data_IF_339045459554
#
_entry.id   IF_339045459554
#
_cell.length_a   1.000
_cell.length_b   1.000
_cell.length_c   1.000
_cell.angle_alpha   90.00
_cell.angle_beta   90.00
_cell.angle_gamma   90.00
#
_symmetry.space_group_name_H-M   'P 1'
#
loop_
_entity.id
_entity.type
_entity.pdbx_description
1 polymer ?
#
# COMPACT_ATOMS: atom_id res chain seq x y z
N UNK A 1 8.38 -11.05 -12.71
CA UNK A 1 7.99 -10.01 -11.53
C UNK A 1 9.52 -9.66 -10.39
N UNK A 2 10.37 -8.58 -10.70
CA UNK A 2 11.51 -8.41 -10.03
C UNK A 2 11.22 -7.72 -8.54
N UNK A 3 11.04 -8.36 -7.83
CA UNK A 3 11.14 -7.39 -6.35
C UNK A 3 12.36 -7.06 -5.98
N UNK A 4 12.72 -5.56 -5.85
CA UNK A 4 13.77 -4.69 -6.09
C UNK A 4 13.36 -3.74 -4.21
N UNK A 5 14.29 -3.46 -3.58
CA UNK A 5 13.97 -2.99 -2.31
C UNK A 5 14.78 -1.39 -2.60
N UNK A 6 13.91 -0.91 -1.26
CA UNK A 6 13.95 1.34 -1.49
C UNK A 6 15.32 0.97 -1.90
N UNK A 7 16.15 1.04 -1.77
CA UNK A 7 17.69 0.93 -2.32
C UNK A 7 18.57 1.14 -3.24
N UNK A 8 17.58 0.37 -4.51
CA UNK A 8 17.85 0.32 -5.88
C UNK A 8 17.12 1.49 -6.37
N UNK A 9 16.26 1.98 -5.91
CA UNK A 9 15.43 2.82 -6.98
C UNK A 9 15.73 4.48 -6.48
N UNK A 10 16.94 4.82 -6.11
CA UNK A 10 17.51 5.86 -5.68
C UNK A 10 18.58 6.10 -7.26
N UNK A 11 17.52 6.54 -8.60
CA UNK A 11 18.04 7.55 -9.55
C UNK A 11 17.43 6.75 -10.98
N UNK A 12 16.64 5.69 -10.49
CA UNK A 12 15.61 5.12 -11.94
C UNK A 12 14.41 6.09 -11.68
N UNK A 13 14.08 6.94 -12.78
CA UNK A 13 12.56 6.91 -13.36
C UNK A 13 12.18 5.76 -13.95
N UNK A 14 10.81 5.82 -13.53
CA UNK A 14 10.11 4.27 -13.79
C UNK A 14 8.97 4.96 -14.80
N UNK A 15 8.87 4.84 -15.97
CA UNK A 15 7.68 5.17 -17.26
C UNK A 15 6.31 4.81 -16.11
N UNK A 16 6.35 3.44 -16.15
CA UNK A 16 4.85 3.37 -15.24
C UNK A 16 5.50 2.43 -13.83
N UNK A 17 5.22 2.78 -12.91
CA UNK A 17 5.12 1.25 -11.61
C UNK A 17 3.85 0.96 -10.93
N UNK A 18 3.84 -0.43 -10.34
CA UNK A 18 3.01 -1.09 -10.37
C UNK A 18 3.24 -0.91 -8.82
N UNK A 19 2.29 -0.86 -7.59
CA UNK A 19 2.35 -0.67 -6.39
C UNK A 19 1.41 -2.02 -5.46
N UNK A 20 1.75 -2.84 -4.63
CA UNK A 20 1.13 -3.38 -4.22
C UNK A 20 0.34 -2.75 -2.76
N UNK A 21 -0.53 -2.22 -2.64
CA UNK A 21 -0.91 -1.72 -1.34
C UNK A 21 -1.21 -3.13 -0.45
N UNK A 22 -0.74 -3.36 0.61
CA UNK A 22 -0.99 -4.32 1.62
C UNK A 22 -1.41 -3.93 3.18
N UNK A 23 -2.35 -4.73 3.67
CA UNK A 23 -2.57 -4.37 5.03
C UNK A 23 -1.65 -3.91 6.04
N UNK A 24 -0.54 -3.59 5.28
CA UNK A 24 0.81 -3.08 6.71
C UNK A 24 0.32 -1.69 6.73
N UNK A 25 -0.45 -0.70 5.90
CA UNK A 25 -0.74 0.68 6.35
C UNK A 25 -2.08 1.17 5.74
N UNK A 26 -2.85 0.82 6.83
CA UNK A 26 -4.45 1.02 6.42
C UNK A 26 -4.78 2.30 6.70
N UNK A 27 -5.73 3.26 6.07
CA UNK A 27 -6.78 3.91 6.43
C UNK A 27 -7.79 3.89 7.13
N UNK A 28 -8.11 4.61 8.39
CA UNK A 28 -8.88 4.72 9.51
C UNK A 28 -9.58 5.89 9.76
N UNK A 29 -10.65 6.21 8.84
CA UNK A 29 -11.14 7.51 8.63
C UNK A 29 -9.90 8.83 8.48
N UNK A 30 -9.70 10.00 8.53
CA UNK A 30 -8.52 11.07 8.69
C UNK A 30 -7.19 10.05 8.82
N UNK A 31 -6.98 9.12 9.98
CA UNK A 31 -6.17 8.86 10.43
C UNK A 31 -5.58 7.44 9.71
N UNK A 32 -4.43 7.21 9.75
CA UNK A 32 -3.15 5.94 9.16
C UNK A 32 -3.02 5.15 10.32
N UNK A 33 -3.13 3.68 10.34
CA UNK A 33 -2.74 2.59 11.18
C UNK A 33 -1.78 1.90 10.32
N UNK A 34 -0.72 1.70 11.17
CA UNK A 34 0.94 0.98 10.80
C UNK A 34 1.31 -0.28 11.46
N UNK A 35 1.25 -1.61 10.69
CA UNK A 35 1.49 -2.88 10.95
C UNK A 35 2.38 -3.82 10.11
N UNK A 36 3.05 -3.99 11.08
CA UNK A 36 4.11 -5.62 10.53
C UNK A 36 3.12 -6.83 10.95
N UNK A 37 3.36 -7.74 9.87
CA UNK A 37 2.77 -8.77 9.45
C UNK A 37 4.21 -9.54 9.98
N UNK A 38 3.51 -10.34 11.49
CA UNK A 38 4.78 -11.24 12.27
C UNK A 38 4.23 -12.39 12.28
N UNK A 39 4.59 -13.86 11.88
CA UNK A 39 3.97 -14.66 12.02
C UNK A 39 2.50 -14.85 11.48
N UNK A 40 1.28 -14.80 12.23
CA UNK A 40 0.69 -15.21 11.60
C UNK A 40 -0.32 -13.70 11.86
N UNK A 41 0.00 -12.90 12.71
CA UNK A 41 -0.86 -11.87 13.23
C UNK A 41 -0.01 -10.58 12.41
N UNK A 42 -1.15 -9.55 12.70
CA UNK A 42 -0.84 -8.04 12.31
C UNK A 42 -0.55 -7.53 14.01
N UNK A 43 0.36 -7.15 13.68
CA UNK A 43 0.85 -6.08 15.21
C UNK A 43 1.42 -4.59 14.80
N UNK A 44 0.66 -3.91 15.74
CA UNK A 44 1.10 -2.53 15.58
C UNK A 44 2.25 -2.02 15.47
N UNK A 45 2.93 -1.08 14.46
CA UNK A 45 4.31 -0.42 14.46
C UNK A 45 3.85 0.81 15.87
N UNK A 46 4.86 0.14 16.89
CA UNK A 46 5.20 1.29 17.91
C UNK A 46 6.42 2.47 17.54
N UNK A 47 7.45 1.68 17.36
CA UNK A 47 8.20 3.06 17.12
C UNK A 47 8.00 3.95 15.81
N UNK A 48 8.33 5.47 15.80
CA UNK A 48 7.93 6.36 15.40
C UNK A 48 8.80 6.36 13.79
N UNK A 49 10.28 5.46 13.99
CA UNK A 49 11.06 5.67 12.80
C UNK A 49 10.34 4.86 12.16
N UNK A 50 10.00 3.43 12.22
CA UNK A 50 9.20 2.31 11.82
C UNK A 50 8.05 3.16 11.07
N UNK A 51 7.09 3.47 11.69
CA UNK A 51 5.65 4.02 10.53
C UNK A 51 6.81 4.76 9.95
N UNK A 52 7.53 5.80 9.99
CA UNK A 52 7.72 7.07 9.24
C UNK A 52 8.60 6.62 8.08
N UNK A 53 9.31 5.07 8.10
CA UNK A 53 10.25 4.21 6.91
C UNK A 53 8.52 3.84 6.15
N UNK A 54 7.91 3.22 6.85
CA UNK A 54 6.87 2.68 5.97
C UNK A 54 6.11 3.48 5.16
N UNK A 55 5.62 4.66 5.88
CA UNK A 55 5.00 6.06 5.20
C UNK A 55 5.89 6.23 3.81
N UNK A 56 7.19 6.52 4.25
CA UNK A 56 8.07 7.24 3.17
C UNK A 56 8.40 6.21 2.10
N UNK A 57 8.50 5.16 2.51
CA UNK A 57 8.39 3.63 1.43
C UNK A 57 7.58 4.11 0.31
N UNK A 58 5.83 4.14 1.14
CA UNK A 58 5.08 4.61 0.03
C UNK A 58 4.84 5.71 -0.64
N UNK A 59 5.38 6.63 0.20
CA UNK A 59 5.55 8.29 -0.74
C UNK A 59 6.73 8.22 -1.95
N UNK A 60 7.84 7.47 -1.54
CA UNK A 60 8.67 6.94 -2.73
C UNK A 60 8.22 6.63 -3.56
N UNK A 61 7.55 5.45 -3.59
CA UNK A 61 7.06 4.48 -4.82
C UNK A 61 5.91 5.04 -5.27
N UNK A 62 4.75 5.74 -5.39
CA UNK A 62 3.75 6.55 -5.40
C UNK A 62 4.43 7.63 -6.62
N UNK A 63 5.44 8.63 -5.69
CA UNK A 63 6.26 9.67 -6.53
C UNK A 63 7.05 9.19 -7.80
N UNK A 64 7.23 8.11 -8.16
CA UNK A 64 8.32 7.60 -9.25
C UNK A 64 7.60 7.28 -10.29
N UNK A 65 6.13 7.00 -10.44
CA UNK A 65 5.82 7.02 -11.25
C UNK A 65 5.98 8.27 -12.81
N UNK A 66 6.24 8.40 -13.58
CA UNK A 66 6.27 9.44 -14.89
C UNK A 66 4.87 9.56 -15.72
N UNK A 67 4.68 7.98 -16.37
CA UNK A 67 3.70 8.47 -16.99
C UNK A 67 2.08 8.01 -16.67
N UNK A 68 2.22 6.97 -15.55
CA UNK A 68 1.14 6.53 -14.70
C UNK A 68 1.48 5.06 -13.57
N UNK A 69 0.64 4.90 -12.97
CA UNK A 69 1.06 3.88 -11.75
C UNK A 69 -0.37 3.23 -11.96
N UNK A 70 0.15 2.07 -11.56
CA UNK A 70 -1.05 1.04 -11.31
C UNK A 70 -1.17 0.51 -9.91
N UNK A 71 -2.03 0.71 -8.86
CA UNK A 71 -2.40 0.35 -8.02
C UNK A 71 -3.30 -1.16 -7.66
N UNK A 72 -2.47 -1.76 -6.82
CA UNK A 72 -3.16 -2.89 -6.65
C UNK A 72 -3.61 -3.13 -5.18
N UNK A 73 -4.87 -3.17 -4.47
CA UNK A 73 -5.61 -3.44 -3.49
C UNK A 73 -5.91 -4.82 -3.38
N UNK A 74 -5.62 -5.68 -2.43
CA UNK A 74 -6.11 -7.11 -2.39
C UNK A 74 -7.91 -7.03 -1.98
N UNK A 75 -8.63 -7.66 -2.63
CA UNK A 75 -10.05 -8.49 -1.81
C UNK A 75 -9.97 -8.58 -0.26
N UNK A 76 -10.45 -8.17 0.41
CA UNK A 76 -10.15 -8.99 1.65
C UNK A 76 -10.98 -10.29 1.93
N UNK A 77 -10.94 -11.04 2.87
CA UNK A 77 -11.37 -12.25 2.60
C UNK A 77 -12.47 -12.52 4.32
N UNK A 78 -13.29 -12.68 4.73
CA UNK A 78 -14.12 -12.23 6.08
C UNK A 78 -13.50 -13.77 6.53
N UNK A 79 -13.34 -14.68 6.03
CA UNK A 79 -12.84 -16.07 6.69
C UNK A 79 -11.33 -16.12 7.69
N UNK A 80 -10.79 -14.99 6.20
CA UNK A 80 -9.29 -14.95 6.91
C UNK A 80 -9.26 -13.66 7.52
N UNK A 81 -8.72 -13.94 8.95
CA UNK A 81 -8.46 -12.71 10.03
C UNK A 81 -7.38 -12.04 9.81
N UNK A 82 -6.56 -12.58 8.89
CA UNK A 82 -5.37 -11.78 8.39
C UNK A 82 -5.74 -11.23 6.65
N UNK A 83 -6.88 -10.76 6.50
CA UNK A 83 -7.13 -10.41 5.20
C UNK A 83 -8.35 -9.96 5.11
N UNK A 84 -9.06 -9.34 6.57
CA UNK A 84 -10.37 -8.98 6.27
C UNK A 84 -10.45 -7.54 5.76
N UNK A 85 -11.53 -7.75 5.30
CA UNK A 85 -12.23 -6.03 4.46
C UNK A 85 -12.27 -5.13 4.71
N UNK A 86 -11.74 -5.31 6.45
CA UNK A 86 -11.74 -3.55 6.75
C UNK A 86 -10.72 -3.33 6.54
N UNK A 87 -9.67 -3.93 6.11
CA UNK A 87 -8.35 -3.85 6.19
C UNK A 87 -8.03 -2.94 4.77
N UNK A 88 -8.63 -3.06 3.34
CA UNK A 88 -8.84 -3.47 2.32
C UNK A 88 -9.49 -1.98 1.86
N UNK A 89 -11.05 -2.19 2.16
CA UNK A 89 -11.88 -1.65 1.82
C UNK A 89 -11.94 -0.02 1.85
N UNK A 90 -11.26 0.41 2.79
CA UNK A 90 -10.91 2.11 3.47
C UNK A 90 -9.79 2.50 2.62
N UNK A 91 -8.64 1.41 2.28
CA UNK A 91 -8.03 2.35 1.27
C UNK A 91 -8.15 2.74 0.00
N UNK A 92 -8.82 1.47 -0.46
CA UNK A 92 -9.09 1.24 -1.96
C UNK A 92 -10.62 2.38 -2.34
N UNK A 93 -11.32 2.74 -0.74
CA UNK A 93 -12.21 3.99 -1.31
C UNK A 93 -11.25 5.21 -0.82
N UNK A 94 -10.23 5.53 -0.28
CA UNK A 94 -9.46 6.19 -0.36
C UNK A 94 -8.95 6.51 -1.80
N UNK A 95 -8.17 5.63 -2.49
CA UNK A 95 -7.46 5.86 -4.02
C UNK A 95 -8.16 6.30 -4.61
N UNK A 96 -9.75 5.74 -4.73
CA UNK A 96 -10.88 6.16 -5.69
C UNK A 96 -10.72 7.76 -5.23
N UNK A 97 -11.28 8.27 -3.63
CA UNK A 97 -11.73 9.82 -3.73
C UNK A 97 -10.55 10.08 -4.45
N UNK A 98 -9.15 9.83 -4.57
CA UNK A 98 -8.17 10.47 -4.54
C UNK A 98 -7.68 11.06 -6.35
N UNK A 99 -9.11 10.36 -7.05
CA UNK A 99 -9.00 9.91 -8.61
C UNK A 99 -8.45 9.22 -8.97
N UNK A 100 -7.94 8.30 -8.77
CA UNK A 100 -8.09 6.63 -9.42
C UNK A 100 -9.09 5.84 -9.77
N UNK A 101 -9.30 5.67 -11.25
CA UNK A 101 -10.22 4.95 -11.61
C UNK A 101 -10.23 2.99 -11.46
N UNK A 102 -10.90 2.41 -11.49
CA UNK A 102 -10.84 1.19 -11.31
C UNK A 102 -10.57 0.49 -12.95
N UNK A 103 -9.67 -0.34 -12.69
CA UNK A 103 -9.09 -0.72 -14.00
C UNK A 103 -10.52 -1.77 -14.24
N UNK A 104 -10.87 -1.94 -14.99
CA UNK A 104 -12.10 -2.72 -15.77
C UNK A 104 -11.23 -3.08 -17.17
N UNK A 105 -11.33 -4.70 -17.15
CA UNK A 105 -11.19 -5.21 -18.36
C UNK A 105 -12.09 -5.64 -18.95
N UNK A 106 -12.89 -5.14 -20.15
CA UNK A 106 -13.84 -5.37 -20.89
C UNK A 106 -13.78 -7.02 -21.28
#
# INVERSE_FOLDING_TARGET
MLARSQFDIQGLELDWVGLYWDANLRKNGSNWSFHNFVGTRWQNIAQPRGRLFLKNSYRVLMTRARQGMVVFVPEGDPDDYTRKPEFYDPIYNYLLSCGFNKLSFF
#
